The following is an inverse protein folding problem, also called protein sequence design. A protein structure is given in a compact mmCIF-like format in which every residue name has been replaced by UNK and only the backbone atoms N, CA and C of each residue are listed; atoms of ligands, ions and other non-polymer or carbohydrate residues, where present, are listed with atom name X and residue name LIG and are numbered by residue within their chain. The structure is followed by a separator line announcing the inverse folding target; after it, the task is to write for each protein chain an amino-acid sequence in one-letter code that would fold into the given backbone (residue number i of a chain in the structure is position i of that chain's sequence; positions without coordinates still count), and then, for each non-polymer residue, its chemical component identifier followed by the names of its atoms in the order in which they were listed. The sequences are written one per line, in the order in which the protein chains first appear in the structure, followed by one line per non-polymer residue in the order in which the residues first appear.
data_IF_508321101856
#
_entry.id   IF_508321101856
#
_cell.length_a   1.000
_cell.length_b   1.000
_cell.length_c   1.000
_cell.angle_alpha   90.00
_cell.angle_beta   90.00
_cell.angle_gamma   90.00
#
_symmetry.space_group_name_H-M   'P 1'
#
loop_
_entity.id
_entity.type
_entity.pdbx_description
1 polymer ?
#
# COMPACT_ATOMS: atom_id res chain seq x y z
N UNK A 1 11.02 -57.86 37.41
CA UNK A 1 11.24 -55.99 37.61
C UNK A 1 11.61 -55.51 36.57
N UNK A 2 10.40 -55.50 35.49
CA UNK A 2 11.57 -54.45 34.15
C UNK A 2 10.90 -52.97 33.40
N UNK A 3 9.96 -52.11 34.93
CA UNK A 3 9.16 -50.70 33.72
C UNK A 3 10.88 -49.77 33.65
N UNK A 4 11.60 -50.54 33.75
CA UNK A 4 12.20 -48.90 33.75
C UNK A 4 12.70 -48.69 31.94
N UNK A 5 12.90 -49.65 31.29
CA UNK A 5 12.79 -49.58 29.71
C UNK A 5 11.82 -48.58 29.34
N UNK A 6 11.04 -49.08 29.33
CA UNK A 6 9.81 -48.52 28.64
C UNK A 6 9.44 -47.14 28.68
N UNK A 7 9.84 -46.63 30.01
CA UNK A 7 9.69 -44.93 30.29
C UNK A 7 10.19 -44.32 29.55
N UNK A 8 11.80 -44.03 29.18
CA UNK A 8 12.82 -44.16 28.54
C UNK A 8 12.40 -44.04 26.74
N UNK A 9 11.55 -44.76 26.44
CA UNK A 9 11.23 -44.86 24.99
C UNK A 9 10.03 -43.84 24.47
N UNK A 10 9.05 -43.95 25.91
CA UNK A 10 7.87 -43.06 25.76
C UNK A 10 8.52 -41.29 25.66
N UNK A 11 9.76 -41.43 26.71
CA UNK A 11 10.05 -39.81 26.94
C UNK A 11 10.48 -39.45 25.48
N UNK A 12 11.40 -40.44 24.55
CA UNK A 12 12.38 -40.17 23.34
C UNK A 12 10.87 -39.80 22.61
N UNK A 13 9.99 -40.72 22.08
CA UNK A 13 9.18 -40.51 21.42
C UNK A 13 8.40 -39.27 21.43
N UNK A 14 7.74 -38.49 22.94
CA UNK A 14 7.23 -37.89 23.25
C UNK A 14 8.66 -36.14 22.51
N UNK A 15 9.32 -36.51 23.12
CA UNK A 15 10.64 -35.43 22.64
C UNK A 15 11.26 -35.53 20.93
N UNK A 16 10.72 -36.79 20.20
CA UNK A 16 10.71 -36.68 18.58
C UNK A 16 9.28 -35.90 18.32
N UNK A 17 8.39 -36.36 19.03
CA UNK A 17 6.74 -35.35 18.43
C UNK A 17 7.06 -33.81 18.36
N UNK A 18 7.53 -33.31 20.01
CA UNK A 18 7.58 -32.07 20.07
C UNK A 18 8.45 -31.63 19.20
N UNK A 19 10.21 -32.00 19.17
CA UNK A 19 10.60 -31.59 18.16
C UNK A 19 9.88 -31.35 16.12
N UNK A 20 9.45 -32.56 16.01
CA UNK A 20 8.65 -32.55 14.28
C UNK A 20 7.27 -31.60 14.95
N UNK A 21 6.54 -31.11 15.63
CA UNK A 21 5.60 -30.16 15.56
C UNK A 21 6.58 -28.51 15.41
N UNK A 22 7.59 -28.57 16.14
CA UNK A 22 8.35 -27.31 16.42
C UNK A 22 9.03 -26.77 14.91
N UNK A 23 9.22 -28.04 13.94
CA UNK A 23 9.44 -27.93 12.72
C UNK A 23 8.49 -27.63 11.67
N UNK A 24 7.16 -28.07 11.58
CA UNK A 24 6.26 -27.98 10.90
C UNK A 24 5.65 -26.78 11.29
N UNK A 25 5.93 -26.18 12.45
CA UNK A 25 5.64 -25.20 12.56
C UNK A 25 6.12 -23.93 12.09
N UNK A 26 7.86 -24.09 12.30
CA UNK A 26 8.48 -23.11 11.75
C UNK A 26 8.74 -22.98 10.17
N UNK A 27 8.18 -24.09 9.70
CA UNK A 27 8.07 -23.96 8.11
C UNK A 27 7.09 -23.62 7.88
N UNK A 28 5.57 -23.26 8.45
CA UNK A 28 4.68 -22.56 8.12
C UNK A 28 4.84 -21.18 8.17
N UNK A 29 5.51 -21.10 9.52
CA UNK A 29 5.57 -19.22 9.86
C UNK A 29 6.41 -18.64 8.23
N UNK A 30 7.71 -19.18 8.19
CA UNK A 30 8.73 -19.09 6.59
C UNK A 30 8.13 -19.18 5.60
N UNK A 31 6.94 -19.82 5.10
CA UNK A 31 6.15 -19.56 4.36
C UNK A 31 5.28 -18.28 3.93
N UNK A 32 4.51 -17.97 5.02
CA UNK A 32 4.13 -17.06 5.79
C UNK A 32 4.64 -15.87 5.36
N UNK A 33 5.63 -15.55 6.01
CA UNK A 33 6.68 -14.51 6.15
C UNK A 33 7.08 -14.56 4.58
N UNK A 34 7.51 -15.21 3.83
CA UNK A 34 7.84 -15.06 2.35
C UNK A 34 6.25 -14.68 1.80
N UNK A 35 5.12 -15.20 1.96
CA UNK A 35 4.19 -14.63 0.84
C UNK A 35 3.76 -13.17 1.44
N UNK A 36 4.37 -12.01 2.70
CA UNK A 36 4.32 -11.02 3.42
C UNK A 36 5.03 -10.26 2.41
N UNK A 37 6.52 -10.69 2.89
CA UNK A 37 7.52 -10.18 1.81
C UNK A 37 7.04 -10.27 -0.11
N UNK A 38 6.69 -11.21 -0.09
CA UNK A 38 6.11 -10.67 -1.86
C UNK A 38 4.69 -9.79 -2.05
N UNK A 39 3.70 -9.60 -1.16
CA UNK A 39 2.72 -9.06 -0.69
C UNK A 39 3.57 -7.56 -0.62
N UNK A 40 4.48 -7.25 0.31
CA UNK A 40 5.42 -5.65 0.29
C UNK A 40 5.58 -5.41 -0.99
N UNK A 41 6.19 -6.12 -1.76
CA UNK A 41 7.02 -5.71 -2.54
C UNK A 41 5.85 -4.85 -3.92
N UNK A 42 4.99 -5.97 -4.15
CA UNK A 42 4.00 -5.47 -4.96
C UNK A 42 2.84 -4.11 -4.20
N UNK A 43 2.58 -4.39 -3.16
CA UNK A 43 2.56 -2.93 -2.60
C UNK A 43 3.12 -1.61 -2.70
N UNK A 44 4.76 -1.69 -2.31
CA UNK A 44 5.84 -0.95 -2.61
C UNK A 44 5.83 -0.02 -4.01
N UNK A 45 5.83 -1.39 -5.18
CA UNK A 45 5.35 -1.05 -6.54
C UNK A 45 4.10 -0.14 -6.64
N UNK A 46 3.14 -0.54 -6.30
CA UNK A 46 1.58 0.53 -6.34
C UNK A 46 1.78 1.66 -5.35
N UNK A 47 2.95 1.78 -4.55
CA UNK A 47 2.82 2.91 -3.94
C UNK A 47 3.78 4.23 -4.59
N UNK A 48 4.89 3.39 -5.74
CA UNK A 48 5.48 4.02 -6.19
C UNK A 48 5.37 4.89 -7.12
N UNK A 49 4.30 3.71 -8.11
CA UNK A 49 3.25 4.38 -9.48
C UNK A 49 2.28 5.29 -8.67
N UNK A 50 2.21 5.35 -7.63
CA UNK A 50 0.82 6.44 -7.31
C UNK A 50 1.56 7.68 -6.62
N UNK A 51 2.80 7.46 -6.46
CA UNK A 51 3.77 8.67 -5.88
C UNK A 51 4.19 9.34 -7.39
N UNK A 52 4.64 8.41 -8.57
CA UNK A 52 5.00 9.39 -9.74
C UNK A 52 3.98 9.88 -10.56
N UNK A 53 2.34 9.32 -10.05
CA UNK A 53 1.08 9.66 -10.69
C UNK A 53 0.87 11.52 -9.72
N UNK A 54 0.87 11.05 -9.03
CA UNK A 54 0.41 12.29 -7.52
C UNK A 54 1.45 13.81 -8.38
N UNK A 55 3.05 13.14 -8.63
CA UNK A 55 4.13 14.22 -9.07
C UNK A 55 3.67 14.68 -10.60
N UNK A 56 3.45 14.10 -11.41
CA UNK A 56 2.77 13.92 -12.71
C UNK A 56 1.63 15.11 -12.62
N UNK A 57 0.30 14.71 -11.75
CA UNK A 57 -0.13 15.38 -11.96
C UNK A 57 -0.68 16.79 -11.41
N UNK A 58 0.60 17.05 -10.05
CA UNK A 58 0.94 18.56 -9.58
C UNK A 58 1.18 19.49 -10.98
N UNK A 59 2.24 18.71 -11.35
CA UNK A 59 3.30 19.40 -12.78
C UNK A 59 2.05 19.78 -13.78
N UNK A 60 1.30 18.97 -13.88
CA UNK A 60 0.10 19.00 -15.30
C UNK A 60 -0.89 20.19 -14.29
N UNK A 61 -1.30 20.18 -13.31
CA UNK A 61 -2.20 21.14 -12.29
C UNK A 61 -1.54 22.54 -12.29
N UNK A 62 0.04 22.85 -12.56
CA UNK A 62 0.66 24.22 -12.42
C UNK A 62 0.77 24.51 -13.94
N UNK A 63 0.54 23.54 -15.19
CA UNK A 63 0.63 24.27 -16.21
C UNK A 63 -0.59 24.70 -16.82
N UNK A 64 -2.08 24.02 -16.22
CA UNK A 64 -3.24 24.47 -16.56
C UNK A 64 -3.42 25.16 -15.10
N UNK A 65 -3.47 26.11 -15.44
CA UNK A 65 -4.27 26.98 -14.14
C UNK A 65 -5.74 27.15 -14.22
N UNK A 66 -5.99 27.50 -12.97
CA UNK A 66 -8.24 27.55 -12.81
C UNK A 66 -8.50 28.96 -14.51
N UNK A 67 -9.09 28.57 -15.39
CA UNK A 67 -9.43 29.45 -16.11
C UNK A 67 -9.97 30.86 -15.22
N UNK A 68 -9.71 32.20 -15.64
CA UNK A 68 -10.54 33.24 -14.95
C UNK A 68 -12.16 33.40 -15.67
N UNK A 69 -13.25 32.99 -15.16
CA UNK A 69 -14.53 32.99 -15.17
C UNK A 69 -14.84 34.39 -16.08
N UNK A 70 -15.17 34.39 -17.23
CA UNK A 70 -15.38 35.83 -18.30
C UNK A 70 -16.89 36.31 -17.26
N UNK A 71 -16.34 37.65 -17.30
CA UNK A 71 -17.44 38.97 -17.03
C UNK A 71 -19.11 38.19 -17.60
N UNK A 72 -19.95 38.10 -16.51
CA UNK A 72 -21.19 37.69 -17.32
C UNK A 72 -21.54 38.76 -18.33
N UNK A 73 -21.87 38.13 -19.84
CA UNK A 73 -22.56 38.85 -20.88
C UNK A 73 -23.90 38.01 -21.53
N UNK A 74 -24.94 38.90 -21.96
CA UNK A 74 -25.76 38.41 -22.44
C UNK A 74 -24.95 37.48 -24.05
N UNK A 75 -25.77 36.52 -24.15
CA UNK A 75 -25.01 35.61 -25.49
C UNK A 75 -25.87 36.79 -26.61
N UNK A 76 -24.87 37.84 -27.49
CA UNK A 76 -25.42 38.24 -28.73
C UNK A 76 -25.85 37.19 -29.58
N UNK A 77 -25.64 36.15 -29.29
CA UNK A 77 -26.32 34.80 -30.44
C UNK A 77 -26.80 33.68 -29.79
N UNK A 78 -27.63 33.27 -29.98
CA UNK A 78 -27.99 31.49 -29.67
C UNK A 78 -26.67 30.72 -29.92
N UNK A 79 -25.91 29.91 -29.33
CA UNK A 79 -25.13 28.53 -29.96
C UNK A 79 -26.21 27.57 -30.35
N UNK A 80 -25.64 27.47 -31.76
CA UNK A 80 -25.73 25.77 -31.94
C UNK A 80 -25.07 25.24 -31.42
N UNK A 81 -24.98 23.53 -31.49
CA UNK A 81 -24.54 22.42 -30.90
C UNK A 81 -23.63 22.62 -31.81
N UNK A 82 -23.48 22.69 -33.07
CA UNK A 82 -21.98 22.54 -33.80
C UNK A 82 -21.16 23.73 -33.92
N UNK A 83 -21.22 24.39 -32.79
CA UNK A 83 -20.41 25.78 -32.85
C UNK A 83 -18.89 25.34 -32.29
N UNK A 84 -17.53 25.51 -32.82
CA UNK A 84 -16.52 25.51 -32.14
C UNK A 84 -16.54 25.99 -30.58
N UNK A 85 -15.54 25.15 -29.26
CA UNK A 85 -15.51 25.46 -28.32
C UNK A 85 -14.93 26.98 -28.13
N UNK A 86 -15.42 28.02 -27.27
CA UNK A 86 -14.87 29.06 -27.21
C UNK A 86 -13.25 28.56 -26.23
N UNK A 87 -12.64 29.50 -26.11
CA UNK A 87 -11.10 29.77 -25.65
C UNK A 87 -11.47 29.29 -23.74
N UNK A 88 -11.86 30.16 -23.03
CA UNK A 88 -13.06 29.88 -21.68
C UNK A 88 -13.20 28.22 -22.02
N UNK A 89 -13.77 27.48 -22.61
CA UNK A 89 -14.65 26.30 -22.55
C UNK A 89 -13.32 25.76 -22.53
N UNK A 90 -12.50 25.04 -23.61
CA UNK A 90 -11.17 24.54 -23.84
C UNK A 90 -10.16 24.73 -22.48
N UNK A 91 -10.02 25.82 -22.02
CA UNK A 91 -9.48 26.02 -20.96
C UNK A 91 -10.25 25.38 -19.72
N UNK A 92 -11.13 25.39 -19.20
CA UNK A 92 -12.12 24.81 -18.54
C UNK A 92 -12.59 23.43 -18.63
N UNK A 93 -12.31 22.95 -19.62
CA UNK A 93 -12.43 20.98 -20.00
C UNK A 93 -10.61 20.95 -19.43
N UNK A 94 -9.73 21.61 -20.16
CA UNK A 94 -8.33 20.95 -19.80
C UNK A 94 -8.59 20.88 -18.44
N UNK A 95 -8.78 22.14 -17.93
CA UNK A 95 -8.83 22.23 -16.09
C UNK A 95 -9.63 20.90 -15.50
N UNK A 96 -10.78 20.65 -15.94
CA UNK A 96 -12.02 19.72 -15.01
C UNK A 96 -11.38 18.25 -15.61
N UNK A 97 -10.33 18.04 -16.25
CA UNK A 97 -9.58 17.05 -16.33
C UNK A 97 -8.79 16.94 -15.52
N UNK A 98 -7.92 17.57 -14.99
CA UNK A 98 -7.25 17.52 -13.70
C UNK A 98 -8.10 17.48 -12.71
N UNK A 99 -9.10 18.30 -12.71
CA UNK A 99 -9.97 18.05 -11.14
C UNK A 99 -10.52 16.60 -10.94
N UNK A 100 -10.91 16.02 -12.34
CA UNK A 100 -11.22 14.61 -12.27
C UNK A 100 -10.29 13.37 -12.23
N UNK A 101 -8.65 13.79 -12.54
CA UNK A 101 -7.65 13.23 -12.26
C UNK A 101 -7.05 12.93 -10.63
N UNK A 102 -7.58 14.11 -10.30
CA UNK A 102 -6.85 14.48 -8.49
C UNK A 102 -7.87 13.62 -7.59
N UNK A 103 -9.56 13.67 -7.82
CA UNK A 103 -10.08 12.35 -7.99
C UNK A 103 -10.08 11.32 -7.34
N UNK A 104 -8.97 10.78 -8.89
CA UNK A 104 -8.65 9.62 -8.80
C UNK A 104 -7.75 9.16 -8.09
N UNK A 105 -6.71 9.71 -7.63
CA UNK A 105 -5.57 10.21 -6.87
C UNK A 105 -5.87 9.90 -5.37
N UNK A 106 -6.93 10.32 -5.30
CA UNK A 106 -7.34 10.54 -3.61
C UNK A 106 -8.06 9.34 -3.38
N UNK A 107 -8.91 9.03 -4.36
CA UNK A 107 -9.58 7.20 -4.12
C UNK A 107 -7.93 6.45 -4.40
N UNK A 108 -7.25 6.09 -4.84
CA UNK A 108 -5.86 5.35 -5.25
C UNK A 108 -5.28 5.36 -3.43
N UNK A 109 -5.12 6.98 -3.17
CA UNK A 109 -4.55 7.38 -1.48
C UNK A 109 -5.53 6.34 -0.69
N UNK A 110 -6.86 6.53 -1.01
CA UNK A 110 -7.22 5.97 0.24
C UNK A 110 -7.26 4.48 -0.08
N UNK A 111 -7.26 3.40 -0.56
CA UNK A 111 -7.48 2.14 -0.93
C UNK A 111 -5.89 1.67 -0.64
N UNK A 112 -4.85 2.84 -0.73
CA UNK A 112 -3.71 2.03 -0.61
C UNK A 112 -3.58 1.93 0.86
N UNK A 113 -3.74 2.92 1.59
CA UNK A 113 -3.94 2.94 3.19
C UNK A 113 -4.75 1.85 3.72
N UNK A 114 -5.73 1.52 3.40
CA UNK A 114 -6.33 0.26 3.74
C UNK A 114 -6.12 -0.95 3.63
N UNK A 115 -5.14 -1.06 2.48
CA UNK A 115 -4.37 -2.49 1.96
C UNK A 115 -2.88 -2.44 3.00
N UNK A 116 -2.23 -1.65 3.14
CA UNK A 116 -1.35 -1.26 3.98
C UNK A 116 -1.69 -1.66 5.21
N UNK A 117 -2.89 -0.94 6.24
CA UNK A 117 -3.19 -1.19 7.36
C UNK A 117 -3.58 -2.78 7.36
N UNK A 118 -4.10 -3.42 6.61
CA UNK A 118 -4.73 -4.84 6.57
C UNK A 118 -3.00 -5.68 6.58
N UNK A 119 -2.28 -5.19 5.74
CA UNK A 119 -0.67 -5.87 5.69
C UNK A 119 -0.24 -5.57 7.32
N UNK A 120 -0.49 -4.98 8.01
CA UNK A 120 0.47 -4.72 9.03
C UNK A 120 -0.23 -5.49 10.27
N UNK A 121 -1.51 -5.72 10.05
CA UNK A 121 -2.20 -6.47 10.70
C UNK A 121 -2.02 -7.72 10.85
N UNK A 122 -1.69 -8.54 9.39
CA UNK A 122 -1.41 -10.00 9.05
C UNK A 122 0.19 -9.95 9.71
N UNK A 123 1.06 -8.61 9.48
CA UNK A 123 2.33 -8.67 10.25
C UNK A 123 2.49 -8.99 11.83
N UNK A 124 1.42 -8.05 12.44
CA UNK A 124 1.25 -8.42 13.66
C UNK A 124 0.72 -9.32 14.19
N UNK A 125 -0.10 -10.28 13.63
CA UNK A 125 -0.73 -11.86 13.67
C UNK A 125 0.47 -12.58 13.88
N UNK A 126 1.65 -12.38 12.22
CA UNK A 126 2.33 -13.77 12.51
C UNK A 126 3.64 -13.09 13.40
N UNK A 127 4.05 -12.02 14.27
CA UNK A 127 4.89 -11.63 15.07
C UNK A 127 3.94 -12.06 16.66
N UNK A 128 2.77 -11.90 16.57
CA UNK A 128 2.03 -12.39 18.01
C UNK A 128 2.33 -14.25 18.20
N UNK A 129 2.33 -14.68 16.66
CA UNK A 129 2.42 -16.51 16.80
C UNK A 129 3.83 -16.92 16.79
N UNK A 130 4.80 -15.72 16.71
CA UNK A 130 6.25 -15.78 16.16
C UNK A 130 6.70 -16.27 17.79
N UNK A 131 7.33 -16.80 18.75
CA UNK A 131 8.33 -17.07 19.88
C UNK A 131 9.60 -17.17 19.53
N UNK A 132 10.41 -16.06 19.60
CA UNK A 132 11.77 -16.16 19.27
C UNK A 132 12.33 -17.41 20.19
N UNK A 133 13.23 -18.43 19.48
CA UNK A 133 14.02 -19.32 20.19
C UNK A 133 15.47 -18.16 20.04
N UNK A 134 16.15 -18.43 21.14
CA UNK A 134 17.28 -18.28 21.77
C UNK A 134 18.62 -18.02 20.76
N UNK A 135 18.63 -18.22 19.40
CA UNK A 135 19.05 -18.38 18.00
C UNK A 135 18.41 -17.69 16.82
N UNK A 136 19.12 -16.56 16.53
CA UNK A 136 18.78 -15.47 15.15
C UNK A 136 18.77 -16.85 14.00
N UNK A 137 17.90 -17.75 13.74
CA UNK A 137 17.54 -18.88 12.59
C UNK A 137 16.79 -17.56 11.36
N UNK A 138 16.91 -18.69 10.38
CA UNK A 138 16.27 -18.13 9.56
C UNK A 138 14.76 -17.41 9.63
N UNK A 139 14.44 -17.86 10.30
CA UNK A 139 12.51 -17.61 10.67
C UNK A 139 12.49 -16.46 11.30
N UNK A 140 13.73 -16.37 11.94
CA UNK A 140 13.52 -14.77 12.76
C UNK A 140 13.89 -13.89 11.99
N UNK A 141 15.00 -14.37 11.34
CA UNK A 141 15.14 -13.03 9.96
C UNK A 141 13.87 -12.48 9.03
N UNK A 142 13.24 -13.61 9.37
CA UNK A 142 11.88 -13.73 7.58
C UNK A 142 11.16 -12.94 8.44
N UNK A 143 10.87 -13.14 9.87
CA UNK A 143 9.82 -12.23 10.21
C UNK A 143 10.14 -10.71 10.30
N UNK A 144 11.26 -10.64 10.90
CA UNK A 144 12.19 -9.19 11.14
C UNK A 144 11.85 -8.88 9.88
N UNK A 145 12.07 -8.91 8.75
CA UNK A 145 11.99 -8.20 7.19
C UNK A 145 10.65 -7.95 6.87
N UNK A 146 9.64 -9.30 7.45
CA UNK A 146 8.23 -8.59 7.16
C UNK A 146 8.05 -7.32 7.95
N UNK A 147 8.37 -7.11 9.61
CA UNK A 147 8.09 -6.30 10.18
C UNK A 147 8.83 -4.29 9.59
N UNK A 148 9.92 -4.64 9.05
CA UNK A 148 10.66 -3.89 8.34
C UNK A 148 9.93 -3.31 7.31
N UNK A 149 9.31 -4.15 6.10
CA UNK A 149 8.79 -3.97 4.96
C UNK A 149 7.10 -2.98 5.60
N UNK A 150 6.59 -3.48 6.62
CA UNK A 150 5.15 -3.06 6.86
C UNK A 150 5.89 -1.42 7.58
N UNK A 151 6.85 -1.03 7.94
CA UNK A 151 7.10 0.29 8.57
C UNK A 151 7.80 0.86 7.38
N UNK A 152 8.64 0.21 6.06
CA UNK A 152 8.44 1.32 4.52
C UNK A 152 7.67 1.32 4.11
N UNK A 153 6.61 0.54 3.94
CA UNK A 153 4.69 1.04 3.57
C UNK A 153 4.17 1.76 4.03
N UNK A 154 4.19 2.11 5.64
CA UNK A 154 3.86 3.07 6.53
C UNK A 154 4.71 4.61 5.83
N UNK A 155 5.70 4.49 5.69
CA UNK A 155 6.02 5.71 5.38
C UNK A 155 6.10 6.23 3.79
N UNK A 156 5.82 5.30 2.83
CA UNK A 156 5.30 5.05 1.98
C UNK A 156 4.28 5.66 1.47
N UNK A 157 3.17 5.81 2.17
CA UNK A 157 1.75 5.77 2.27
C UNK A 157 1.95 7.31 2.96
N UNK A 158 2.67 7.42 3.92
CA UNK A 158 3.20 8.77 4.34
C UNK A 158 3.22 10.00 3.48
N UNK A 159 4.21 9.82 2.67
CA UNK A 159 5.20 9.90 1.71
C UNK A 159 3.75 10.68 0.33
N UNK A 160 2.80 9.34 0.05
CA UNK A 160 2.13 9.59 -1.04
C UNK A 160 0.91 10.62 -0.48
N UNK A 161 0.87 10.53 0.30
CA UNK A 161 -0.15 12.07 1.47
C UNK A 161 0.30 12.98 1.24
N UNK A 162 1.64 13.41 1.33
CA UNK A 162 2.05 14.66 1.06
C UNK A 162 2.26 15.26 -0.23
N UNK A 163 2.55 14.14 -1.49
CA UNK A 163 2.23 14.42 -2.76
C UNK A 163 0.70 14.50 -3.38
N UNK A 164 -0.13 13.97 -2.60
CA UNK A 164 -1.74 14.62 -2.79
C UNK A 164 -1.83 15.64 -2.72
N UNK A 165 -1.35 16.00 -1.36
CA UNK A 165 -1.25 17.17 -0.82
C UNK A 165 -0.96 18.33 -1.50
N UNK A 166 0.21 18.20 -2.27
CA UNK A 166 0.68 18.86 -3.22
C UNK A 166 0.18 19.23 -4.50
N UNK A 167 -0.31 18.37 -4.87
CA UNK A 167 -1.29 17.97 -6.38
C UNK A 167 -2.57 18.62 -5.73
N UNK A 168 -3.34 18.76 -4.73
CA UNK A 168 -4.58 19.50 -4.37
C UNK A 168 -3.77 20.76 -4.93
N UNK A 169 -3.04 21.61 -3.88
CA UNK A 169 -2.68 23.10 -3.54
C UNK A 169 -2.36 23.52 -5.30
N UNK A 170 -2.23 22.86 -6.50
CA UNK A 170 -1.64 22.74 -7.99
C UNK A 170 -2.87 23.10 -8.29
N UNK A 171 -3.83 22.08 -7.90
CA UNK A 171 -5.20 21.87 -8.96
C UNK A 171 -6.43 23.05 -8.39
N UNK A 172 -6.22 23.15 -7.24
CA UNK A 172 -7.67 24.14 -6.69
C UNK A 172 -7.20 25.20 -6.00
#
# INVERSE_FOLDING_TARGET
MAPMKQSKFRALLLKAKTRFAERKHASAISQQATNLILLAHDLNDQLQKAILEAQNLTALAKATPRPSTPPPRDPLFQRTKDAPLSDYEKRAKAYNAVVDRYQRVQINLRVLQEKVASYREDVRGLEGRFVPARKMGKVEHDVEAVGNAAGNLEEGVVRLAVEVGWARRAAM
#
